data_IF_777702066323
#
_entry.id   IF_777702066323
#
_cell.length_a   1.000
_cell.length_b   1.000
_cell.length_c   1.000
_cell.angle_alpha   90.00
_cell.angle_beta   90.00
_cell.angle_gamma   90.00
#
_symmetry.space_group_name_H-M   'P 1'
#
loop_
_entity.id
_entity.type
_entity.pdbx_description
1 polymer ?
#
# COMPACT_ATOMS: atom_id res chain seq x y z
N UNK A 1 0.81 0.82 9.41
CA UNK A 1 1.24 -0.25 9.77
C UNK A 1 2.95 0.58 9.15
N UNK A 2 3.95 0.01 9.83
CA UNK A 2 5.12 0.82 9.60
C UNK A 2 6.02 0.06 8.72
N UNK A 3 7.04 0.02 7.94
CA UNK A 3 7.67 -0.90 6.96
C UNK A 3 9.18 -0.92 7.85
N UNK A 4 10.06 -1.83 8.63
CA UNK A 4 11.53 -1.33 8.94
C UNK A 4 12.42 -2.55 7.92
N UNK A 5 13.19 -1.99 7.59
CA UNK A 5 13.91 -2.47 6.23
C UNK A 5 15.56 -2.22 6.81
N UNK A 6 15.97 -3.35 7.45
CA UNK A 6 17.82 -3.55 7.77
C UNK A 6 18.42 -2.81 6.12
N UNK A 7 19.41 -2.01 6.07
CA UNK A 7 20.32 -1.50 5.83
C UNK A 7 21.80 -2.89 6.16
N UNK A 8 21.95 -3.51 4.84
CA UNK A 8 23.48 -4.21 4.62
C UNK A 8 22.54 -5.73 5.62
N UNK A 9 21.71 -5.70 5.41
CA UNK A 9 21.35 -7.31 6.30
C UNK A 9 21.12 -8.79 5.00
N UNK A 10 20.67 -9.55 5.54
CA UNK A 10 20.35 -10.84 4.22
C UNK A 10 18.77 -10.91 4.57
N UNK A 11 18.41 -11.29 3.33
CA UNK A 11 16.89 -11.89 3.68
C UNK A 11 16.39 -13.02 4.37
N UNK A 12 15.49 -12.85 5.28
CA UNK A 12 15.24 -13.75 6.19
C UNK A 12 14.61 -15.27 5.39
N UNK A 13 14.42 -16.45 5.89
CA UNK A 13 14.37 -17.54 5.32
C UNK A 13 13.08 -17.39 5.03
N UNK A 14 12.58 -18.09 3.54
CA UNK A 14 11.51 -17.73 2.75
C UNK A 14 9.79 -18.64 3.13
N UNK A 15 10.54 -18.92 4.15
CA UNK A 15 8.99 -19.96 5.75
C UNK A 15 8.48 -18.62 6.53
N UNK A 16 9.81 -17.46 6.31
CA UNK A 16 9.08 -16.71 7.30
C UNK A 16 8.46 -15.50 6.64
N UNK A 17 6.99 -15.82 6.15
CA UNK A 17 5.59 -14.77 5.30
C UNK A 17 5.16 -13.22 5.71
N UNK A 18 6.13 -12.65 6.07
CA UNK A 18 5.88 -11.18 6.82
C UNK A 18 4.59 -10.61 6.04
N UNK A 19 3.65 -9.84 6.58
CA UNK A 19 2.83 -9.32 5.69
C UNK A 19 2.96 -8.63 4.44
N UNK A 20 3.89 -7.52 5.00
CA UNK A 20 4.04 -6.70 3.40
C UNK A 20 5.59 -7.22 2.94
N UNK A 21 5.69 -8.55 2.91
CA UNK A 21 7.18 -9.19 2.95
C UNK A 21 8.57 -8.81 3.26
N UNK A 22 9.32 -9.29 2.86
CA UNK A 22 11.06 -9.46 3.32
C UNK A 22 11.43 -8.19 2.56
N UNK A 23 12.12 -7.14 2.93
CA UNK A 23 12.55 -6.30 2.80
C UNK A 23 14.29 -6.20 3.17
N UNK A 24 15.22 -6.18 2.38
CA UNK A 24 16.46 -5.57 2.57
C UNK A 24 16.70 -4.22 2.23
N UNK A 25 17.60 -2.86 2.28
CA UNK A 25 18.21 -2.29 1.79
C UNK A 25 19.94 -1.88 1.57
N UNK A 26 20.40 -1.32 0.95
CA UNK A 26 21.93 -1.43 0.95
C UNK A 26 22.06 0.34 -0.26
N UNK A 27 23.17 0.72 0.17
CA UNK A 27 23.30 1.94 -0.50
C UNK A 27 24.20 1.85 -2.04
N UNK A 28 23.91 2.60 -2.87
CA UNK A 28 24.54 2.17 -4.07
C UNK A 28 24.77 3.85 -4.48
N UNK A 29 26.02 4.12 -3.77
CA UNK A 29 26.42 5.92 -4.14
C UNK A 29 25.52 6.59 -3.51
N UNK A 30 24.51 7.55 -3.62
CA UNK A 30 24.21 8.60 -3.17
C UNK A 30 22.32 8.05 -3.03
N UNK A 31 21.76 6.54 -4.03
CA UNK A 31 20.87 6.07 -3.78
C UNK A 31 20.53 5.21 -2.77
N UNK A 32 19.36 5.11 -2.09
CA UNK A 32 19.19 3.54 -1.42
C UNK A 32 18.06 2.99 -1.80
N UNK A 33 18.62 1.70 -2.23
CA UNK A 33 18.28 0.71 -3.28
C UNK A 33 17.49 -0.11 -2.17
N UNK A 34 16.58 -0.76 -1.91
CA UNK A 34 15.31 -1.83 -1.67
C UNK A 34 15.25 -2.75 -2.34
N UNK A 35 15.12 -4.23 -1.70
CA UNK A 35 15.16 -5.26 -2.15
C UNK A 35 13.49 -5.92 -1.65
N UNK A 36 12.69 -6.16 -2.29
CA UNK A 36 11.46 -6.80 -1.53
C UNK A 36 11.05 -7.99 -2.39
N UNK A 37 10.88 -9.08 -1.46
CA UNK A 37 10.90 -10.44 -1.93
C UNK A 37 9.74 -11.04 -1.04
N UNK A 38 9.27 -12.17 -1.08
CA UNK A 38 8.20 -12.98 -0.23
C UNK A 38 6.76 -12.41 0.23
N UNK A 39 6.31 -12.06 -0.24
CA UNK A 39 4.87 -10.93 0.25
C UNK A 39 4.30 -12.13 0.64
N UNK A 40 3.48 -12.23 2.09
CA UNK A 40 2.32 -12.69 2.13
C UNK A 40 1.44 -13.20 1.15
N UNK A 41 1.02 -14.30 1.25
CA UNK A 41 -0.24 -14.84 0.43
C UNK A 41 -1.19 -14.03 0.34
N UNK A 42 -2.28 -13.72 1.36
CA UNK A 42 -2.95 -12.69 1.37
C UNK A 42 -2.57 -11.70 0.80
N UNK A 43 -1.51 -10.84 0.89
CA UNK A 43 -1.68 -9.74 0.75
C UNK A 43 -1.60 -9.42 -1.23
N UNK A 44 -0.99 -10.58 -1.88
CA UNK A 44 -0.22 -10.57 -3.34
C UNK A 44 -1.75 -10.31 -4.07
N UNK A 45 -2.95 -10.53 -3.55
CA UNK A 45 -4.53 -9.92 -4.38
C UNK A 45 -4.59 -8.36 -3.91
N UNK A 46 -3.94 -7.74 -3.22
CA UNK A 46 -4.71 -6.49 -2.45
C UNK A 46 -3.81 -5.34 -3.00
N UNK A 47 -2.24 -5.60 -2.86
CA UNK A 47 -0.99 -4.44 -3.22
C UNK A 47 -1.63 -4.15 -4.53
N UNK A 48 -0.97 -2.88 -4.89
CA UNK A 48 -0.99 -2.50 -6.48
C UNK A 48 0.02 -3.34 -7.30
N UNK A 49 1.05 -4.26 -7.20
CA UNK A 49 1.43 -4.69 -7.83
C UNK A 49 1.50 -6.56 -6.92
N UNK A 50 0.58 -7.61 -7.47
CA UNK A 50 0.99 -8.90 -7.60
C UNK A 50 2.17 -9.67 -7.69
N UNK A 51 2.87 -10.20 -6.61
CA UNK A 51 4.39 -11.15 -6.70
C UNK A 51 3.64 -12.49 -6.34
N UNK A 52 4.46 -13.18 -6.88
CA UNK A 52 4.81 -14.71 -7.50
C UNK A 52 5.79 -14.69 -6.41
N UNK A 53 6.16 -16.22 -5.68
CA UNK A 53 7.17 -16.71 -5.00
C UNK A 53 8.94 -16.07 -5.48
N UNK A 54 8.52 -16.08 -7.30
CA UNK A 54 10.03 -16.00 -8.04
C UNK A 54 9.70 -14.35 -8.23
N UNK A 55 8.84 -13.86 -7.39
CA UNK A 55 8.68 -12.08 -8.06
C UNK A 55 9.59 -11.34 -7.06
N UNK A 56 10.06 -10.42 -7.44
CA UNK A 56 10.65 -9.30 -6.25
C UNK A 56 10.13 -8.13 -7.03
N UNK A 57 10.16 -6.71 -6.12
CA UNK A 57 10.01 -5.19 -5.98
C UNK A 57 11.74 -4.71 -5.82
N UNK A 58 11.95 -4.09 -6.75
CA UNK A 58 13.61 -2.95 -6.47
C UNK A 58 13.20 -1.78 -6.50
N UNK A 59 13.08 -0.95 -5.35
CA UNK A 59 12.56 0.27 -4.66
C UNK A 59 14.12 1.16 -4.90
N UNK A 60 13.95 2.26 -5.12
CA UNK A 60 15.02 3.31 -5.58
C UNK A 60 14.72 4.35 -4.81
N UNK A 61 15.32 5.06 -3.59
CA UNK A 61 15.30 6.13 -3.44
C UNK A 61 16.32 7.00 -3.21
N UNK A 62 16.49 8.46 -4.57
CA UNK A 62 17.86 8.73 -4.92
C UNK A 62 17.42 10.13 -4.34
N UNK A 63 18.42 11.20 -3.49
CA UNK A 63 18.47 12.43 -3.24
C UNK A 63 18.63 13.13 -4.52
N UNK A 64 17.55 13.94 -4.51
CA UNK A 64 17.69 14.63 -5.95
C UNK A 64 17.99 15.98 -5.80
N UNK A 65 17.25 16.84 -4.42
CA UNK A 65 18.13 18.11 -3.80
C UNK A 65 17.66 18.01 -2.42
N UNK A 66 17.77 18.91 -1.77
CA UNK A 66 17.74 18.95 -0.38
C UNK A 66 16.09 19.46 -0.53
N UNK A 67 15.30 19.84 -1.43
CA UNK A 67 13.82 19.55 -0.99
C UNK A 67 13.01 18.78 -1.75
N UNK A 68 13.86 17.26 -2.56
CA UNK A 68 13.63 16.39 -3.32
C UNK A 68 14.08 14.81 -2.93
N UNK A 69 13.09 14.32 -3.38
CA UNK A 69 13.80 12.78 -3.32
C UNK A 69 12.79 12.19 -4.35
N UNK A 70 13.65 11.61 -5.54
CA UNK A 70 13.55 10.68 -6.66
C UNK A 70 12.70 9.40 -6.10
N UNK A 71 11.89 8.55 -6.51
CA UNK A 71 11.53 7.39 -5.93
C UNK A 71 11.46 6.84 -7.19
N UNK A 72 11.39 5.64 -7.59
CA UNK A 72 11.56 4.86 -7.76
C UNK A 72 11.15 3.37 -8.33
N UNK A 73 10.42 2.65 -8.78
CA UNK A 73 10.44 0.94 -8.24
C UNK A 73 10.48 0.28 -9.75
N UNK A 74 10.68 -1.26 -9.34
CA UNK A 74 10.55 -1.49 -10.60
C UNK A 74 10.16 -3.19 -9.96
N UNK A 75 9.01 -3.80 -10.36
CA UNK A 75 8.42 -5.28 -10.10
C UNK A 75 8.99 -5.76 -11.63
N UNK A 76 9.10 -7.50 -10.69
CA UNK A 76 10.38 -8.44 -11.67
C UNK A 76 9.66 -9.51 -11.16
N UNK A 77 8.87 -10.06 -12.08
CA UNK A 77 7.95 -11.39 -11.92
C UNK A 77 7.60 -11.70 -13.09
N UNK A 78 8.72 -12.50 -13.73
CA UNK A 78 8.33 -13.67 -14.93
C UNK A 78 7.03 -14.93 -14.94
N UNK A 79 6.52 -14.50 -13.51
CA UNK A 79 5.41 -16.02 -13.35
C UNK A 79 3.40 -15.34 -13.39
N UNK A 80 3.79 -13.84 -12.96
CA UNK A 80 2.49 -12.78 -13.19
C UNK A 80 2.53 -11.78 -14.44
N UNK A 81 4.25 -11.51 -15.02
CA UNK A 81 4.07 -10.41 -16.06
C UNK A 81 4.48 -10.98 -17.10
N UNK A 82 4.51 -10.48 -18.43
CA UNK A 82 5.40 -10.79 -19.40
C UNK A 82 6.99 -9.98 -19.79
N UNK A 83 6.90 -8.82 -18.70
CA UNK A 83 7.58 -7.91 -18.66
C UNK A 83 8.08 -7.42 -17.67
N UNK A 84 9.56 -6.71 -16.73
CA UNK A 84 9.35 -6.54 -16.30
C UNK A 84 8.34 -4.82 -15.83
N UNK A 85 7.43 -4.21 -15.04
CA UNK A 85 7.19 -2.91 -15.24
C UNK A 85 7.50 -2.11 -14.07
N UNK A 86 7.34 -0.84 -14.08
CA UNK A 86 7.55 0.24 -12.84
C UNK A 86 6.79 1.56 -13.07
N UNK A 87 7.43 2.74 -11.95
CA UNK A 87 6.72 3.59 -12.39
C UNK A 87 8.04 4.23 -11.37
N UNK A 88 8.14 6.03 -11.21
CA UNK A 88 8.39 7.12 -10.92
C UNK A 88 7.49 8.27 -9.83
N UNK A 89 8.04 8.08 -9.06
CA UNK A 89 7.28 9.66 -7.69
C UNK A 89 8.42 10.20 -7.34
N UNK A 90 8.25 12.07 -7.50
CA UNK A 90 8.73 12.57 -6.85
C UNK A 90 8.43 13.12 -5.72
N UNK A 91 9.23 12.84 -4.51
CA UNK A 91 8.77 13.17 -3.31
C UNK A 91 9.02 14.80 -2.53
N UNK A 92 8.49 15.34 -2.42
CA UNK A 92 8.36 17.52 -2.11
C UNK A 92 8.78 17.20 -0.91
N UNK A 93 9.29 18.02 -0.29
CA UNK A 93 9.70 17.82 1.17
C UNK A 93 8.10 18.90 1.66
N UNK A 94 8.09 18.97 2.68
CA UNK A 94 7.12 19.55 3.20
C UNK A 94 6.79 19.98 4.83
N UNK A 95 6.25 21.29 5.02
CA UNK A 95 6.39 21.65 6.48
C UNK A 95 4.88 21.14 7.37
N UNK A 96 4.10 20.03 6.39
CA UNK A 96 2.69 19.66 6.90
C UNK A 96 3.17 18.64 7.38
N UNK A 97 2.45 18.19 8.77
CA UNK A 97 2.84 16.98 9.37
C UNK A 97 2.17 15.28 8.41
N UNK A 98 2.89 14.70 8.61
CA UNK A 98 2.22 13.16 7.47
C UNK A 98 1.68 12.50 8.96
N UNK A 99 0.26 12.36 8.32
CA UNK A 99 -1.01 11.70 8.75
C UNK A 99 -0.81 10.29 8.55
N UNK A 100 -1.05 9.19 9.21
CA UNK A 100 -1.40 7.81 8.88
C UNK A 100 -2.60 7.82 8.00
N UNK A 101 -2.89 7.01 6.80
CA UNK A 101 -3.70 7.07 5.72
C UNK A 101 -4.77 5.65 6.62
N UNK A 102 -6.00 6.32 6.89
CA UNK A 102 -6.83 5.57 7.17
C UNK A 102 -7.52 5.53 5.90
N UNK A 103 -8.22 4.37 6.21
CA UNK A 103 -9.30 4.03 5.30
C UNK A 103 -10.60 3.54 6.28
N UNK A 104 -11.52 4.35 6.07
CA UNK A 104 -12.79 4.17 6.47
C UNK A 104 -14.01 3.50 6.12
N UNK A 105 -13.41 2.27 6.18
CA UNK A 105 -14.92 1.04 5.93
C UNK A 105 -16.01 1.53 7.20
N UNK A 106 -17.23 0.83 6.24
CA UNK A 106 -18.27 0.86 6.83
C UNK A 106 -18.91 2.43 6.60
N UNK A 107 -18.65 3.37 5.49
CA UNK A 107 -19.85 4.35 4.97
C UNK A 107 -21.45 3.96 4.76
N UNK A 108 -21.67 3.85 6.10
CA UNK A 108 -23.14 3.51 6.30
C UNK A 108 -23.67 4.39 6.50
N UNK A 109 -23.55 5.59 6.57
CA UNK A 109 -24.21 6.82 6.36
C UNK A 109 -25.45 7.23 5.91
N UNK A 110 -25.55 6.85 4.35
CA UNK A 110 -26.33 7.09 3.31
C UNK A 110 -27.67 5.79 3.74
N UNK A 111 -27.09 5.15 3.75
CA UNK A 111 -28.02 3.98 4.20
C UNK A 111 -29.04 4.00 5.12
N UNK A 112 -27.85 4.31 6.52
CA UNK A 112 -28.85 4.64 7.87
C UNK A 112 -29.75 6.21 7.62
N UNK A 113 -29.31 7.26 7.14
CA UNK A 113 -30.38 8.54 6.36
C UNK A 113 -31.50 8.16 5.89
N UNK A 114 -31.43 7.11 4.82
CA UNK A 114 -32.64 6.58 3.44
C UNK A 114 -33.57 5.52 4.64
N UNK A 115 -32.73 5.18 5.11
CA UNK A 115 -33.71 4.02 6.07
C UNK A 115 -33.93 4.99 7.13
N UNK A 116 -34.14 5.53 8.34
CA UNK A 116 -34.85 7.17 8.75
C UNK A 116 -35.72 7.35 7.71
N UNK A 117 -35.46 7.77 6.79
CA UNK A 117 -36.57 8.35 6.02
C UNK A 117 -37.82 7.48 5.86
N UNK A 118 -37.97 6.34 5.27
CA UNK A 118 -38.48 5.20 5.46
C UNK A 118 -39.30 4.86 6.18
N UNK A 119 -38.29 4.94 7.72
CA UNK A 119 -39.36 4.39 8.52
C UNK A 119 -40.09 5.97 8.90
N UNK A 120 -39.87 6.88 8.98
CA UNK A 120 -40.99 8.11 9.15
C UNK A 120 -41.67 8.09 8.05
N UNK A 121 -41.59 7.28 7.05
CA UNK A 121 -42.88 7.54 6.19
C UNK A 121 -43.92 6.48 6.27
N UNK A 122 -43.37 5.62 7.18
CA UNK A 122 -44.21 4.46 7.21
C UNK A 122 -44.86 4.58 8.69
N UNK A 123 -44.59 5.57 9.59
CA UNK A 123 -44.99 6.22 10.65
C UNK A 123 -46.20 7.15 10.72
N UNK A 124 -45.85 7.54 9.57
CA UNK A 124 -47.17 8.61 9.39
C UNK A 124 -47.80 8.25 8.42
N UNK A 125 -47.81 6.52 7.36
CA UNK A 125 -49.05 6.17 6.76
C UNK A 125 -49.78 5.98 8.18
N UNK A 126 -49.23 4.52 8.98
CA UNK A 126 -49.89 4.40 10.08
C UNK A 126 -50.75 5.15 11.10
N UNK A 127 -50.11 6.42 10.92
CA UNK A 127 -51.27 7.47 11.83
C UNK A 127 -52.13 7.76 11.04
N UNK A 128 -51.72 8.05 9.73
CA UNK A 128 -53.20 8.49 8.70
C UNK A 128 -54.02 7.31 8.69
N UNK A 129 -53.95 6.07 9.18
CA UNK A 129 -54.64 5.35 8.39
C UNK A 129 -55.30 4.97 9.89
N UNK A 130 -55.31 5.31 10.92
CA UNK A 130 -56.20 5.09 12.58
C UNK A 130 -56.80 6.57 12.93
#
# INVERSE_FOLDING_TARGET
DARVIPINGDHRPKAIEQWMGDSIAWWDGDTLVVETVNLHPQQKARMMASLSDQGRIIEKFTRYSDQQIFYEFEVIDPVFYTESWGGEISFNSTETKLYEYACHEGNYGLQGILGGYRRQEMDAEAEAGS
#
